data_IF_720962885361
#
_entry.id   IF_720962885361
#
_cell.length_a   1.000
_cell.length_b   1.000
_cell.length_c   1.000
_cell.angle_alpha   90.00
_cell.angle_beta   90.00
_cell.angle_gamma   90.00
#
_symmetry.space_group_name_H-M   'P 1'
#
loop_
_entity.id
_entity.type
_entity.pdbx_description
1 polymer ?
#
# COMPACT_ATOMS: atom_id res chain seq x y z
N UNK A 1 -6.44 -5.90 -12.11
CA UNK A 1 -6.95 -4.65 -11.97
C UNK A 1 -6.26 -3.49 -13.37
N UNK A 2 -7.30 -3.90 -14.12
CA UNK A 2 -6.37 -2.67 -15.45
C UNK A 2 -6.82 -0.92 -15.41
N UNK A 3 -6.73 -0.11 -14.86
CA UNK A 3 -7.07 1.32 -15.08
C UNK A 3 -6.51 2.02 -16.26
N UNK A 4 -7.52 2.69 -17.35
CA UNK A 4 -6.88 3.44 -19.07
C UNK A 4 -7.75 3.81 -19.15
N UNK A 5 -6.75 5.13 -19.30
CA UNK A 5 -6.87 6.81 -19.67
C UNK A 5 -7.85 7.27 -18.53
N UNK A 6 -7.80 7.57 -17.35
CA UNK A 6 -9.33 7.62 -16.55
C UNK A 6 -8.63 9.38 -16.38
N UNK A 7 -9.95 10.13 -16.39
CA UNK A 7 -9.65 11.57 -16.31
C UNK A 7 -10.97 11.68 -15.52
N UNK A 8 -11.10 12.97 -14.76
CA UNK A 8 -11.65 13.17 -13.82
C UNK A 8 -11.76 15.18 -13.24
N UNK A 9 -12.81 15.52 -13.30
CA UNK A 9 -12.84 16.81 -13.14
C UNK A 9 -13.31 16.87 -11.79
N UNK A 10 -13.20 18.07 -10.89
CA UNK A 10 -14.74 18.29 -9.84
C UNK A 10 -14.80 20.06 -9.62
N UNK A 11 -15.69 20.85 -10.39
CA UNK A 11 -15.59 22.35 -10.16
C UNK A 11 -14.83 22.79 -10.47
N UNK A 12 -13.60 22.77 -11.83
CA UNK A 12 -12.67 23.42 -12.18
C UNK A 12 -11.69 22.80 -11.84
N UNK A 13 -11.41 22.30 -11.27
CA UNK A 13 -10.33 21.23 -10.15
C UNK A 13 -10.22 20.40 -11.19
N UNK A 14 -9.26 19.52 -11.63
CA UNK A 14 -8.45 18.38 -12.61
C UNK A 14 -7.72 17.52 -11.21
N UNK A 15 -8.81 16.52 -10.83
CA UNK A 15 -8.26 15.68 -9.78
C UNK A 15 -7.81 14.50 -10.59
N UNK A 16 -7.72 14.01 -12.06
CA UNK A 16 -6.75 12.43 -12.66
C UNK A 16 -6.89 12.93 -13.77
N UNK A 17 -5.76 13.43 -14.81
CA UNK A 17 -5.81 13.63 -15.63
C UNK A 17 -4.73 12.25 -17.06
N UNK A 18 -5.82 11.38 -17.26
CA UNK A 18 -5.46 10.36 -18.38
C UNK A 18 -4.41 9.31 -17.57
N UNK A 19 -5.20 9.28 -16.13
CA UNK A 19 -4.48 8.08 -15.34
C UNK A 19 -4.52 6.62 -16.17
N UNK A 20 -2.97 5.64 -16.07
CA UNK A 20 -3.26 4.24 -16.87
C UNK A 20 -2.58 3.61 -15.52
N UNK A 21 -2.89 2.57 -15.46
CA UNK A 21 -2.25 2.17 -14.67
C UNK A 21 -2.33 0.45 -14.42
N UNK A 22 -1.44 -0.98 -14.05
CA UNK A 22 -2.08 -2.37 -14.26
C UNK A 22 -1.65 -2.98 -12.90
N UNK A 23 -2.67 -3.54 -12.25
CA UNK A 23 -2.42 -3.94 -11.05
C UNK A 23 -2.29 -5.94 -11.25
N UNK A 24 -1.19 -6.48 -11.11
CA UNK A 24 -0.85 -7.27 -10.98
C UNK A 24 -1.80 -8.71 -10.12
N UNK A 25 -2.15 -9.95 -10.66
CA UNK A 25 -3.10 -10.83 -9.35
C UNK A 25 -1.76 -11.43 -8.48
N UNK A 26 -2.26 -11.42 -7.26
CA UNK A 26 -1.13 -11.72 -6.32
C UNK A 26 -0.30 -10.67 -6.27
N UNK A 27 -0.36 -9.60 -6.38
CA UNK A 27 0.63 -8.39 -5.89
C UNK A 27 0.18 -7.35 -4.92
N UNK A 28 1.21 -6.59 -4.35
CA UNK A 28 0.68 -5.44 -3.11
C UNK A 28 1.64 -4.09 -4.17
N UNK A 29 0.68 -3.21 -4.86
CA UNK A 29 0.40 -2.19 -5.65
C UNK A 29 -0.03 -0.91 -4.80
N UNK A 30 1.28 -0.14 -4.69
CA UNK A 30 1.48 0.94 -4.37
C UNK A 30 1.14 2.12 -5.03
N UNK A 31 0.13 3.08 -4.76
CA UNK A 31 -0.38 4.27 -5.36
C UNK A 31 0.03 5.55 -4.27
N UNK A 32 0.83 6.34 -4.75
CA UNK A 32 2.25 7.20 -3.91
C UNK A 32 1.30 8.67 -4.42
N UNK A 33 1.43 9.80 -3.90
CA UNK A 33 1.42 10.69 -4.35
C UNK A 33 1.16 11.93 -3.06
N UNK A 34 1.45 13.06 -2.88
CA UNK A 34 1.18 14.21 -2.13
C UNK A 34 -0.81 14.22 -1.56
N UNK A 35 -1.17 14.74 -0.35
CA UNK A 35 -2.44 14.96 -0.64
C UNK A 35 -2.78 15.96 -1.75
N UNK A 36 -4.03 15.47 -1.85
CA UNK A 36 -4.64 16.38 -3.11
C UNK A 36 -4.15 16.11 -4.59
N UNK A 37 -2.85 15.12 -4.68
CA UNK A 37 -2.94 14.50 -6.11
C UNK A 37 -3.79 13.58 -6.74
N UNK A 38 -4.69 13.06 -6.57
CA UNK A 38 -5.30 12.88 -7.17
C UNK A 38 -6.09 10.89 -6.44
N UNK A 39 -4.90 10.18 -5.27
CA UNK A 39 -5.49 9.20 -5.25
C UNK A 39 -6.72 8.41 -4.82
N UNK A 40 -7.08 9.70 -3.49
CA UNK A 40 -8.75 9.30 -3.52
C UNK A 40 -10.31 9.30 -4.25
N UNK A 41 -9.44 10.56 -5.17
CA UNK A 41 -10.31 9.86 -6.57
C UNK A 41 -10.09 9.18 -7.22
N UNK A 42 -9.36 8.55 -7.88
CA UNK A 42 -8.65 7.26 -7.95
C UNK A 42 -9.85 6.48 -7.70
N UNK A 43 -9.36 6.29 -6.56
CA UNK A 43 -10.00 5.00 -5.27
C UNK A 43 -11.55 5.19 -5.12
N UNK A 44 -12.01 6.02 -5.29
CA UNK A 44 -13.37 6.51 -5.25
C UNK A 44 -14.16 6.01 -6.63
N UNK A 45 -13.40 6.19 -7.54
CA UNK A 45 -13.67 5.37 -9.11
C UNK A 45 -13.54 3.96 -9.05
N UNK A 46 -12.46 3.11 -8.67
CA UNK A 46 -12.32 2.26 -8.64
C UNK A 46 -13.58 1.39 -7.66
N UNK A 47 -14.17 2.20 -6.66
CA UNK A 47 -15.10 1.63 -5.41
C UNK A 47 -16.07 2.03 -6.08
N UNK A 48 -16.87 2.67 -7.10
CA UNK A 48 -17.56 3.29 -7.79
C UNK A 48 -18.63 3.91 -7.09
N UNK A 49 -17.86 4.80 -6.50
CA UNK A 49 -18.52 5.60 -5.39
C UNK A 49 -18.63 6.98 -6.57
N UNK A 50 -17.62 7.42 -7.38
CA UNK A 50 -17.74 8.30 -7.98
C UNK A 50 -17.61 7.91 -9.59
N UNK A 51 -18.20 8.37 -10.75
CA UNK A 51 -17.82 7.94 -12.36
C UNK A 51 -16.96 8.82 -12.42
N UNK A 52 -15.75 8.16 -13.29
CA UNK A 52 -14.47 8.76 -13.55
C UNK A 52 -15.55 10.02 -15.17
N UNK A 53 -14.74 10.95 -15.96
CA UNK A 53 -15.28 11.70 -17.02
C UNK A 53 -14.95 10.86 -18.40
N UNK A 54 -14.29 10.13 -18.31
CA UNK A 54 -13.63 9.78 -19.84
C UNK A 54 -12.86 8.77 -19.17
N UNK A 55 -12.22 7.38 -19.78
CA UNK A 55 -11.50 6.06 -19.69
C UNK A 55 -12.43 4.87 -18.62
N UNK A 56 -11.74 4.02 -18.29
CA UNK A 56 -12.39 2.65 -18.09
C UNK A 56 -11.53 2.23 -16.63
N UNK A 57 -12.28 1.23 -16.03
CA UNK A 57 -11.57 0.25 -15.08
C UNK A 57 -12.35 -1.05 -15.04
N UNK A 58 -11.11 -2.11 -15.59
CA UNK A 58 -11.05 -3.12 -16.00
C UNK A 58 -10.84 -4.23 -14.08
N UNK A 59 -11.54 -5.07 -14.56
CA UNK A 59 -11.69 -6.35 -13.10
C UNK A 59 -11.71 -7.84 -14.60
N UNK A 60 -10.60 -8.22 -14.34
CA UNK A 60 -10.47 -9.28 -15.29
C UNK A 60 -10.72 -9.17 -16.46
N UNK A 61 -10.20 -7.81 -17.34
CA UNK A 61 -10.38 -7.54 -18.79
C UNK A 61 -11.74 -7.46 -19.04
N UNK A 62 -12.53 -7.27 -18.14
CA UNK A 62 -14.14 -6.63 -18.14
C UNK A 62 -14.35 -5.56 -17.54
N UNK A 63 -14.84 -4.55 -18.33
CA UNK A 63 -15.57 -2.94 -17.10
C UNK A 63 -16.07 -3.55 -16.05
N UNK A 64 -15.58 -2.66 -14.79
CA UNK A 64 -16.52 -3.15 -14.22
C UNK A 64 -17.83 -2.24 -13.41
N UNK A 65 -18.78 -2.91 -12.55
CA UNK A 65 -19.89 -3.39 -12.66
C UNK A 65 -20.10 -2.79 -11.08
N UNK A 66 -21.31 -2.19 -10.68
CA UNK A 66 -22.07 -1.93 -9.48
C UNK A 66 -21.95 -3.32 -8.75
N UNK A 67 -22.35 -4.58 -9.59
CA UNK A 67 -22.03 -5.62 -8.86
C UNK A 67 -21.01 -6.64 -8.33
N UNK A 68 -19.60 -6.00 -9.09
CA UNK A 68 -18.13 -5.84 -8.58
C UNK A 68 -17.78 -5.41 -7.63
N UNK A 69 -18.50 -3.94 -6.70
CA UNK A 69 -17.74 -3.52 -5.61
C UNK A 69 -18.06 -4.21 -4.54
N UNK A 70 -19.47 -5.86 -4.53
CA UNK A 70 -19.17 -6.88 -3.26
C UNK A 70 -18.19 -7.89 -3.33
N UNK A 71 -17.23 -7.63 -4.33
CA UNK A 71 -16.12 -8.23 -4.31
C UNK A 71 -14.58 -7.42 -3.81
N UNK A 72 -14.93 -6.22 -3.51
CA UNK A 72 -13.83 -5.38 -2.99
C UNK A 72 -13.77 -5.41 -1.81
N UNK A 73 -12.55 -5.18 -1.12
CA UNK A 73 -12.55 -4.82 0.64
C UNK A 73 -12.10 -3.31 0.24
N UNK A 74 -12.89 -2.35 0.98
CA UNK A 74 -11.96 -0.71 0.92
C UNK A 74 -12.27 -0.46 2.74
N UNK A 75 -10.62 -0.53 2.71
CA UNK A 75 -10.10 0.51 3.90
C UNK A 75 -9.95 1.97 3.79
N UNK A 76 -11.10 2.57 3.59
CA UNK A 76 -10.91 3.95 4.03
C UNK A 76 -10.40 4.85 5.10
N UNK A 77 -9.15 6.00 5.05
CA UNK A 77 -8.73 6.61 5.92
C UNK A 77 -9.20 7.17 6.98
N UNK A 78 -10.45 7.26 6.73
CA UNK A 78 -11.90 7.78 7.66
C UNK A 78 -12.57 6.78 8.29
N UNK A 79 -12.95 6.49 9.73
CA UNK A 79 -13.53 5.78 10.15
C UNK A 79 -15.30 5.77 9.89
N UNK A 80 -15.21 4.12 9.33
CA UNK A 80 -16.96 4.11 8.66
C UNK A 80 -17.37 3.23 9.81
N UNK A 81 -16.82 2.89 10.65
CA UNK A 81 -17.81 2.19 12.44
C UNK A 81 -18.75 3.16 12.82
N UNK A 82 -19.60 2.10 13.19
CA UNK A 82 -21.12 2.61 14.16
C UNK A 82 -20.84 2.60 15.30
N UNK A 83 -20.89 3.76 15.70
CA UNK A 83 -19.76 3.70 17.71
C UNK A 83 -20.98 2.85 18.22
N UNK A 84 -22.07 3.33 18.63
CA UNK A 84 -22.60 2.39 19.33
C UNK A 84 -22.99 0.89 19.07
N UNK A 85 -22.50 0.80 18.19
CA UNK A 85 -23.18 -1.15 18.08
C UNK A 85 -21.78 -1.53 18.39
N UNK A 86 -21.69 -2.97 18.94
CA UNK A 86 -21.31 -3.90 19.46
C UNK A 86 -19.80 -4.41 18.41
N UNK A 87 -18.75 -4.64 18.71
CA UNK A 87 -17.64 -5.29 17.75
C UNK A 87 -18.28 -6.42 17.02
N UNK A 88 -18.06 -7.35 17.74
CA UNK A 88 -19.12 -8.52 16.62
C UNK A 88 -20.23 -8.31 15.96
N UNK A 89 -21.05 -7.74 16.53
CA UNK A 89 -22.24 -7.37 15.03
C UNK A 89 -22.06 -6.07 14.15
N UNK A 90 -21.04 -5.57 14.62
CA UNK A 90 -20.61 -4.77 13.05
C UNK A 90 -19.94 -5.52 12.19
N UNK A 91 -18.84 -6.01 12.59
CA UNK A 91 -17.84 -7.48 11.58
C UNK A 91 -18.99 -8.33 11.04
N UNK A 92 -19.99 -8.46 11.91
CA UNK A 92 -20.86 -9.66 11.32
C UNK A 92 -21.92 -9.30 10.12
N UNK A 93 -21.79 -7.66 10.49
CA UNK A 93 -23.08 -6.95 9.41
C UNK A 93 -22.65 -6.87 8.33
N UNK A 94 -21.53 -6.18 8.67
CA UNK A 94 -20.20 -5.61 7.23
C UNK A 94 -20.34 -6.83 6.27
N UNK A 95 -19.95 -7.92 6.57
CA UNK A 95 -19.48 -9.42 5.99
C UNK A 95 -21.09 -10.11 5.66
N UNK A 96 -21.86 -10.01 6.10
CA UNK A 96 -23.45 -9.91 5.67
C UNK A 96 -23.35 -8.72 4.47
N UNK A 97 -23.20 -7.74 4.46
CA UNK A 97 -23.30 -6.81 3.41
C UNK A 97 -23.01 -7.31 2.09
N UNK A 98 -21.36 -7.80 2.05
CA UNK A 98 -20.82 -8.48 0.95
C UNK A 98 -21.33 -9.91 0.89
N UNK A 99 -21.96 -10.47 1.04
CA UNK A 99 -23.14 -11.72 0.74
C UNK A 99 -22.31 -13.03 1.46
N UNK A 100 -21.88 -13.25 2.75
CA UNK A 100 -21.77 -14.30 4.10
C UNK A 100 -22.91 -14.38 4.53
N UNK A 101 -22.95 -15.64 4.68
CA UNK A 101 -24.00 -16.16 5.77
C UNK A 101 -23.78 -16.12 7.17
N UNK A 102 -25.23 -15.43 7.73
CA UNK A 102 -24.75 -14.95 9.35
C UNK A 102 -23.64 -16.18 10.37
N UNK A 103 -24.35 -17.36 9.71
CA UNK A 103 -22.81 -18.61 10.50
C UNK A 103 -21.33 -18.35 9.84
N UNK A 104 -21.12 -17.84 8.98
CA UNK A 104 -19.85 -18.08 8.36
C UNK A 104 -19.15 -16.68 9.08
N UNK A 105 -19.99 -15.34 8.44
CA UNK A 105 -19.58 -14.34 9.33
C UNK A 105 -19.52 -14.38 10.65
N UNK A 106 -20.22 -14.98 11.47
CA UNK A 106 -19.65 -15.49 12.80
C UNK A 106 -18.37 -15.95 12.95
N UNK A 107 -18.51 -16.76 12.45
CA UNK A 107 -17.03 -18.10 12.16
C UNK A 107 -16.25 -17.08 12.43
N UNK A 108 -16.00 -16.88 11.17
CA UNK A 108 -14.83 -15.65 10.15
C UNK A 108 -14.49 -14.45 11.70
N UNK A 109 -15.60 -14.27 11.88
CA UNK A 109 -15.72 -12.66 12.57
C UNK A 109 -14.90 -13.46 14.52
N UNK A 110 -14.88 -14.55 15.06
CA UNK A 110 -14.72 -14.97 15.78
C UNK A 110 -13.14 -15.01 15.66
N UNK A 111 -12.57 -16.14 14.35
CA UNK A 111 -11.53 -16.00 14.45
C UNK A 111 -10.39 -15.14 13.81
N UNK A 112 -11.34 -14.14 13.39
CA UNK A 112 -10.40 -12.56 13.00
C UNK A 112 -9.98 -11.95 14.81
N UNK A 113 -11.02 -11.80 15.09
CA UNK A 113 -10.99 -11.72 16.83
C UNK A 113 -9.95 -12.10 17.53
N UNK A 114 -9.73 -13.50 17.39
CA UNK A 114 -8.48 -14.20 18.31
C UNK A 114 -6.95 -13.83 17.65
N UNK A 115 -6.96 -13.82 16.30
CA UNK A 115 -5.90 -13.45 15.59
C UNK A 115 -5.42 -11.77 15.82
N UNK A 116 -6.28 -11.03 16.01
CA UNK A 116 -5.91 -9.18 16.52
C UNK A 116 -5.97 -9.10 18.45
N UNK A 117 -6.50 -10.05 19.17
CA UNK A 117 -6.21 -10.26 20.17
C UNK A 117 -7.19 -9.24 21.22
N UNK A 118 -8.46 -9.43 20.20
CA UNK A 118 -9.59 -8.82 20.77
C UNK A 118 -11.22 -9.68 20.73
N UNK A 119 -10.74 -10.68 21.21
CA UNK A 119 -12.21 -11.62 21.46
C UNK A 119 -13.02 -11.35 22.70
N UNK A 120 -12.33 -10.53 23.90
CA UNK A 120 -12.93 -10.16 24.66
C UNK A 120 -14.12 -9.14 24.63
N UNK A 121 -13.24 -8.26 23.64
CA UNK A 121 -14.12 -7.58 23.23
C UNK A 121 -15.62 -7.27 21.84
N UNK A 122 -16.03 -8.81 21.87
CA UNK A 122 -16.94 -9.07 20.96
C UNK A 122 -18.38 -8.46 21.09
N UNK A 123 -18.53 -8.53 23.02
CA UNK A 123 -19.93 -8.08 22.90
C UNK A 123 -20.18 -6.23 23.71
N UNK A 124 -18.22 -5.87 23.39
CA UNK A 124 -18.70 -4.23 23.87
C UNK A 124 -18.58 -3.24 22.81
N UNK A 125 -19.16 -2.51 23.08
CA UNK A 125 -19.17 -1.07 21.70
C UNK A 125 -18.25 -0.56 21.60
N UNK A 126 -18.45 -0.14 19.83
CA UNK A 126 -17.06 -0.30 19.09
C UNK A 126 -16.48 1.31 20.04
N UNK A 127 -17.07 2.46 20.68
CA UNK A 127 -16.84 3.62 21.22
C UNK A 127 -15.77 3.11 22.50
N UNK A 128 -16.07 2.33 22.85
CA UNK A 128 -15.14 1.60 24.43
C UNK A 128 -13.53 1.27 24.01
N UNK A 129 -13.43 1.46 22.49
CA UNK A 129 -12.06 0.75 21.90
C UNK A 129 -10.98 2.12 22.00
N UNK A 130 -10.25 1.68 22.05
CA UNK A 130 -8.98 2.44 22.02
C UNK A 130 -8.36 2.73 19.89
N UNK A 131 -7.98 3.69 19.96
CA UNK A 131 -7.70 4.03 18.39
C UNK A 131 -7.22 2.96 17.52
N UNK A 132 -6.30 2.20 17.89
CA UNK A 132 -6.12 1.45 17.31
C UNK A 132 -6.52 0.12 17.31
N UNK A 133 -7.44 -0.45 18.48
CA UNK A 133 -8.33 -1.21 18.54
C UNK A 133 -9.35 -1.40 17.40
N UNK A 134 -10.15 0.14 17.09
CA UNK A 134 -11.23 0.54 16.46
C UNK A 134 -10.21 0.25 14.93
N UNK A 135 -8.83 0.36 14.81
CA UNK A 135 -8.64 0.33 13.39
C UNK A 135 -8.35 -1.38 13.01
N UNK A 136 -8.66 -1.99 14.06
CA UNK A 136 -7.97 -3.44 14.07
C UNK A 136 -9.91 -4.06 13.23
N UNK A 137 -10.11 -3.72 14.09
CA UNK A 137 -11.97 -3.91 13.60
C UNK A 137 -12.39 -3.37 12.31
N UNK A 138 -12.04 -2.43 12.27
CA UNK A 138 -12.09 -1.64 10.90
C UNK A 138 -11.85 -2.59 9.57
N UNK A 139 -10.43 -2.83 9.83
CA UNK A 139 -9.13 -3.96 8.95
C UNK A 139 -10.57 -5.04 8.68
N UNK A 140 -10.34 -5.79 10.07
CA UNK A 140 -11.12 -7.35 10.32
C UNK A 140 -12.32 -7.15 8.91
N UNK A 141 -12.89 -6.10 9.16
CA UNK A 141 -14.64 -5.71 8.84
C UNK A 141 -14.45 -5.87 7.06
N UNK A 142 -13.18 -5.14 6.84
CA UNK A 142 -12.57 -5.19 5.09
C UNK A 142 -12.39 -6.28 4.81
N UNK A 143 -12.02 -7.39 5.31
CA UNK A 143 -11.14 -8.34 5.00
C UNK A 143 -11.53 -9.84 5.26
N UNK A 144 -12.79 -10.04 6.03
CA UNK A 144 -13.71 -11.13 6.43
C UNK A 144 -14.41 -11.77 5.38
N UNK A 145 -15.00 -11.36 4.57
CA UNK A 145 -15.76 -11.87 3.27
C UNK A 145 -14.54 -12.84 1.94
N UNK A 146 -13.17 -12.10 2.62
CA UNK A 146 -12.31 -12.55 1.38
C UNK A 146 -12.48 -11.96 0.06
N UNK A 147 -12.48 -10.76 -0.18
CA UNK A 147 -12.67 -9.96 -1.33
C UNK A 147 -11.04 -10.53 -2.25
N UNK A 148 -11.99 -10.61 -3.45
CA UNK A 148 -10.16 -10.83 -4.51
C UNK A 148 -9.37 -9.12 -4.85
N UNK A 149 -9.86 -8.27 -4.83
CA UNK A 149 -9.41 -7.19 -4.39
C UNK A 149 -9.38 -6.15 -3.21
N UNK A 150 -8.74 -5.92 -2.49
CA UNK A 150 -8.24 -5.02 -1.44
C UNK A 150 -8.11 -3.52 -1.85
N UNK A 151 -8.51 -2.50 -1.26
CA UNK A 151 -7.76 -1.37 -1.22
C UNK A 151 -7.52 -0.98 -0.04
N UNK A 152 -6.35 -0.59 0.13
CA UNK A 152 -6.34 0.27 1.41
C UNK A 152 -5.71 1.68 1.80
N UNK A 153 -6.69 2.92 1.88
CA UNK A 153 -6.04 3.94 1.51
C UNK A 153 -5.76 4.84 3.20
N UNK A 154 -4.24 5.17 3.32
CA UNK A 154 -3.48 5.05 4.78
C UNK A 154 -3.57 3.98 5.76
N UNK A 155 -3.62 2.66 5.11
CA UNK A 155 -3.84 1.64 6.66
C UNK A 155 -3.34 1.31 7.85
N UNK A 156 -1.84 2.11 8.00
CA UNK A 156 -1.29 2.62 8.88
C UNK A 156 -0.85 3.94 9.36
N UNK A 157 -1.73 4.72 9.41
CA UNK A 157 -2.12 5.86 9.82
C UNK A 157 -2.45 5.81 10.87
N UNK A 158 -2.15 6.23 12.16
CA UNK A 158 -2.29 6.77 13.74
C UNK A 158 -2.06 5.16 14.27
N UNK A 159 -1.31 4.20 13.54
CA UNK A 159 -1.09 3.02 14.42
C UNK A 159 0.62 3.45 15.07
N UNK A 160 0.71 2.33 15.81
CA UNK A 160 1.91 2.71 16.87
C UNK A 160 2.73 1.41 16.10
N UNK A 161 3.99 1.30 15.71
CA UNK A 161 4.62 0.37 15.20
C UNK A 161 4.50 -1.15 15.14
N UNK A 162 4.41 -1.42 16.23
CA UNK A 162 3.96 -2.87 16.45
C UNK A 162 2.68 -3.05 16.15
N UNK A 163 1.71 -2.34 16.42
CA UNK A 163 0.33 -2.85 15.72
C UNK A 163 0.65 -2.64 13.88
N UNK A 164 1.51 -1.66 13.42
CA UNK A 164 1.44 -1.60 11.96
C UNK A 164 2.06 -2.29 11.69
N UNK A 165 3.12 -3.23 12.42
CA UNK A 165 3.76 -4.96 12.02
C UNK A 165 2.61 -5.86 11.58
N UNK A 166 1.91 -6.21 12.80
CA UNK A 166 1.03 -7.24 12.77
C UNK A 166 -0.11 -6.66 11.77
N UNK A 167 -0.63 -5.58 11.04
CA UNK A 167 -0.92 -5.13 9.86
C UNK A 167 -0.41 -5.23 8.98
N UNK A 168 1.01 -5.29 8.46
CA UNK A 168 1.66 -5.21 7.55
C UNK A 168 1.50 -6.91 7.40
N UNK A 169 1.82 -7.63 7.96
CA UNK A 169 1.76 -9.54 7.76
C UNK A 169 0.83 -9.77 6.99
N UNK A 170 -0.29 -9.02 7.77
CA UNK A 170 -2.25 -9.77 7.44
C UNK A 170 -2.18 -9.17 6.16
N UNK A 171 -1.50 -8.28 5.79
CA UNK A 171 -1.66 -7.75 3.97
C UNK A 171 -0.80 -8.60 3.25
N UNK A 172 0.78 -8.65 3.89
CA UNK A 172 1.13 -9.92 2.49
C UNK A 172 0.53 -11.27 2.84
N UNK A 173 -0.15 -11.98 3.96
CA UNK A 173 -0.85 -12.85 4.27
C UNK A 173 -2.02 -12.86 2.95
N UNK A 174 -2.65 -12.03 3.10
CA UNK A 174 -3.64 -11.79 2.10
C UNK A 174 -3.60 -11.86 0.56
N UNK A 175 -2.56 -11.04 0.32
CA UNK A 175 -1.50 -11.29 -0.92
C UNK A 175 -1.48 -12.85 -1.45
N UNK A 176 -0.62 -13.23 -0.27
CA UNK A 176 0.15 -14.91 -0.65
C UNK A 176 -1.71 -15.74 -0.52
N UNK A 177 -2.63 -15.43 -0.16
CA UNK A 177 -3.92 -16.13 -0.15
C UNK A 177 -4.79 -15.86 -1.58
N UNK A 178 -4.10 -15.10 -2.65
CA UNK A 178 -4.38 -14.15 -4.28
C UNK A 178 -5.23 -13.00 -4.27
N UNK A 179 -5.44 -12.63 -3.02
CA UNK A 179 -5.95 -10.98 -3.48
C UNK A 179 -5.02 -10.04 -3.75
N UNK A 180 -5.42 -9.32 -4.71
CA UNK A 180 -4.67 -7.86 -5.02
C UNK A 180 -4.65 -7.06 -3.97
N UNK A 181 -3.71 -6.19 -3.85
CA UNK A 181 -4.00 -4.89 -3.06
C UNK A 181 -3.47 -3.82 -3.44
N UNK A 182 -4.54 -3.19 -3.62
CA UNK A 182 -4.12 -1.49 -4.24
C UNK A 182 -4.10 -0.73 -2.88
N UNK A 183 -2.73 0.10 -2.26
CA UNK A 183 -2.35 0.36 -1.17
C UNK A 183 -2.09 2.13 -1.15
N UNK A 184 -2.51 2.63 -1.07
CA UNK A 184 -2.09 4.24 -0.80
C UNK A 184 -1.74 4.46 -0.11
N UNK A 185 -0.35 5.28 0.30
CA UNK A 185 0.02 5.98 1.35
C UNK A 185 1.04 6.81 0.67
N UNK A 186 1.19 8.24 1.65
CA UNK A 186 2.25 9.04 1.44
C UNK A 186 3.50 8.68 2.25
N UNK A 187 3.77 7.43 3.35
CA UNK A 187 4.57 7.00 3.95
C UNK A 187 5.61 5.45 2.98
N UNK A 188 6.37 6.76 2.41
CA UNK A 188 7.70 6.09 1.69
C UNK A 188 8.25 4.73 2.44
N UNK A 189 8.25 4.77 3.64
CA UNK A 189 9.11 3.52 4.24
C UNK A 189 7.93 1.99 4.29
N UNK A 190 6.64 2.28 4.43
CA UNK A 190 6.02 1.56 4.08
C UNK A 190 6.00 1.12 2.38
N UNK A 191 5.82 1.83 1.58
CA UNK A 191 6.11 1.07 0.19
C UNK A 191 7.13 0.20 0.16
N UNK A 192 8.31 0.57 0.28
CA UNK A 192 9.84 -0.39 0.09
C UNK A 192 9.32 -1.71 1.14
N UNK A 193 8.77 -1.47 2.36
CA UNK A 193 8.36 -3.25 3.01
C UNK A 193 7.33 -4.32 2.17
N UNK A 194 6.34 -3.20 1.40
CA UNK A 194 5.27 -4.42 1.08
C UNK A 194 5.24 -4.04 -0.56
N UNK A 195 5.34 -3.05 -0.71
CA UNK A 195 4.91 -2.68 -2.35
C UNK A 195 5.97 -3.68 -3.22
N UNK A 196 5.34 -4.40 -4.45
CA UNK A 196 6.00 -4.49 -5.30
C UNK A 196 6.06 -3.59 -6.39
N UNK A 197 5.56 -2.78 -6.63
CA UNK A 197 5.22 -2.07 -7.79
C UNK A 197 4.34 -0.88 -7.09
N UNK A 198 4.62 0.39 -8.07
CA UNK A 198 3.76 1.66 -7.69
C UNK A 198 3.71 2.34 -8.76
N UNK A 199 2.66 3.16 -8.50
CA UNK A 199 2.63 4.33 -9.43
C UNK A 199 2.55 5.76 -8.50
N UNK A 200 3.37 6.89 -8.92
CA UNK A 200 3.76 8.39 -8.24
C UNK A 200 2.34 9.21 -9.34
N UNK A 201 1.56 9.70 -8.22
CA UNK A 201 0.52 10.69 -9.17
C UNK A 201 0.92 11.71 -8.35
N UNK A 202 1.16 13.11 -8.89
CA UNK A 202 1.74 14.36 -8.99
C UNK A 202 1.00 15.10 -9.94
N UNK A 203 0.06 16.44 -9.48
CA UNK A 203 -0.75 17.00 -10.33
C UNK A 203 -1.76 16.49 -11.31
N UNK A 204 -2.30 15.47 -10.79
CA UNK A 204 -3.29 14.76 -11.36
C UNK A 204 -3.03 13.86 -12.61
N UNK A 205 -1.70 13.23 -12.16
CA UNK A 205 -0.97 12.76 -13.67
C UNK A 205 -0.04 11.56 -12.73
N UNK A 206 -0.05 10.33 -13.35
CA UNK A 206 1.25 9.59 -13.24
C UNK A 206 2.56 10.36 -13.60
N UNK A 207 3.70 10.70 -12.42
CA UNK A 207 4.91 11.08 -13.09
C UNK A 207 5.74 9.77 -12.80
N UNK A 208 5.67 8.90 -12.08
CA UNK A 208 6.87 7.72 -12.17
C UNK A 208 5.81 6.64 -11.65
N UNK A 209 6.09 5.13 -12.49
CA UNK A 209 5.85 3.79 -12.26
C UNK A 209 6.73 3.04 -12.83
N UNK A 210 6.52 2.20 -11.93
CA UNK A 210 7.02 0.58 -12.33
C UNK A 210 7.26 -0.21 -10.83
N UNK A 211 8.20 -1.03 -10.79
CA UNK A 211 8.72 -2.06 -9.80
C UNK A 211 9.47 -1.10 -8.99
N UNK A 212 9.71 -1.66 -7.85
CA UNK A 212 10.24 -0.89 -7.12
C UNK A 212 11.85 -0.38 -6.97
N UNK A 213 11.96 -1.80 -7.09
CA UNK A 213 13.44 -1.89 -6.92
C UNK A 213 14.20 -1.52 -8.40
N UNK A 214 13.55 -1.37 -9.29
CA UNK A 214 13.65 -0.86 -10.50
C UNK A 214 13.82 0.14 -10.72
N UNK A 215 12.97 0.94 -9.99
CA UNK A 215 13.06 2.33 -10.12
C UNK A 215 14.12 2.58 -8.95
N UNK A 216 14.32 2.12 -7.43
CA UNK A 216 15.75 2.26 -7.00
C UNK A 216 16.68 2.22 -8.09
N UNK A 217 17.20 1.14 -8.51
CA UNK A 217 18.05 1.62 -9.55
C UNK A 217 18.34 2.01 -10.75
N UNK A 218 17.44 2.89 -11.32
CA UNK A 218 17.33 3.94 -11.89
C UNK A 218 17.98 5.01 -11.55
N UNK A 219 17.48 5.20 -10.45
CA UNK A 219 17.92 6.35 -9.58
C UNK A 219 19.32 6.52 -8.66
N UNK A 220 20.20 4.95 -8.98
CA UNK A 220 20.95 4.84 -7.89
C UNK A 220 22.37 6.22 -8.58
N UNK A 221 23.30 6.11 -7.37
CA UNK A 221 24.54 7.26 -7.60
C UNK A 221 25.73 6.98 -7.53
N UNK A 222 25.69 5.83 -7.72
CA UNK A 222 26.72 4.96 -7.47
C UNK A 222 27.80 5.16 -5.73
N UNK A 223 26.98 5.33 -5.02
CA UNK A 223 27.61 5.15 -3.96
C UNK A 223 27.46 3.80 -2.91
N UNK A 224 28.61 4.08 -2.05
CA UNK A 224 28.89 2.17 -1.92
C UNK A 224 28.99 2.89 -0.46
N UNK A 225 28.30 1.70 0.84
CA UNK A 225 29.04 1.35 1.90
C UNK A 225 30.12 0.61 1.83
N UNK A 226 31.35 0.69 2.32
CA UNK A 226 32.32 0.39 2.80
C UNK A 226 32.21 -0.77 3.91
N UNK A 227 32.48 -1.43 4.42
CA UNK A 227 32.53 -2.30 5.36
C UNK A 227 34.38 -2.59 5.58
N UNK A 228 34.65 -2.69 6.99
CA UNK A 228 36.22 -2.99 7.20
C UNK A 228 36.30 -4.15 7.93
N UNK A 229 37.37 -4.90 7.95
CA UNK A 229 37.38 -5.81 9.22
C UNK A 229 37.45 -5.20 10.29
N UNK A 230 38.13 -4.26 10.82
CA UNK A 230 38.40 -3.93 12.49
C UNK A 230 36.96 -3.20 12.32
N UNK A 231 35.60 -3.11 11.75
CA UNK A 231 34.28 -2.77 12.19
C UNK A 231 34.29 -1.47 11.51
N UNK A 232 35.14 -0.47 11.15
CA UNK A 232 35.23 0.72 10.37
C UNK A 232 33.54 0.52 9.34
N UNK A 233 33.37 1.56 9.44
CA UNK A 233 32.48 1.91 8.08
C UNK A 233 32.25 3.16 7.75
N UNK A 234 32.60 2.94 5.72
CA UNK A 234 32.41 4.60 5.75
C UNK A 234 31.78 4.69 4.00
N UNK A 235 31.00 5.68 3.48
CA UNK A 235 30.55 5.80 2.14
C UNK A 235 31.73 6.19 1.05
N UNK A 236 31.74 5.30 0.16
CA UNK A 236 33.04 5.74 -1.08
C UNK A 236 31.74 5.92 -2.49
N UNK A 237 31.67 6.79 -2.87
CA UNK A 237 31.84 7.11 -4.52
C UNK A 237 32.10 6.80 -5.22
N UNK A 238 32.12 6.00 -6.12
CA UNK A 238 32.95 5.21 -7.55
C UNK A 238 32.73 6.38 -8.12
N UNK A 239 33.91 6.93 -8.69
CA UNK A 239 34.35 7.66 -9.70
C UNK A 239 33.64 7.25 -10.89
N UNK A 240 33.56 8.34 -11.64
CA UNK A 240 32.72 8.26 -13.67
C UNK A 240 33.82 7.63 -14.14
N UNK A 241 33.47 6.61 -14.96
CA UNK A 241 33.85 5.81 -15.72
C UNK A 241 34.21 4.75 -15.10
N UNK A 242 34.68 4.68 -13.76
CA UNK A 242 35.16 3.19 -13.00
C UNK A 242 34.29 2.48 -12.83
N UNK A 243 35.14 1.02 -12.61
CA UNK A 243 34.65 -0.41 -12.80
C UNK A 243 34.22 -0.43 -11.00
N UNK A 244 32.97 -1.25 -10.85
CA UNK A 244 33.17 -1.73 -9.50
C UNK A 244 34.04 -2.32 -8.78
N UNK A 245 34.78 -3.59 -9.87
CA UNK A 245 36.29 -4.12 -9.87
C UNK A 245 36.91 -3.17 -9.56
N UNK A 246 37.16 -2.38 -10.10
CA UNK A 246 38.75 -1.41 -10.09
C UNK A 246 38.79 -0.80 -8.99
N UNK A 247 37.35 -0.39 -8.67
CA UNK A 247 37.07 0.30 -7.58
C UNK A 247 37.14 -0.31 -6.07
N UNK A 248 36.72 -1.44 -6.17
CA UNK A 248 37.30 -2.66 -4.75
C UNK A 248 38.61 -2.86 -4.69
N UNK A 249 39.34 -2.59 -5.83
CA UNK A 249 41.07 -3.09 -6.31
C UNK A 249 41.68 -2.58 -5.69
N UNK A 250 40.79 -1.03 -5.65
CA UNK A 250 41.59 0.16 -5.05
C UNK A 250 41.96 0.35 -3.59
N UNK A 251 40.94 0.46 -3.59
CA UNK A 251 40.02 0.14 -1.77
C UNK A 251 40.76 -1.17 -1.01
N UNK A 252 41.00 -1.81 -1.62
CA UNK A 252 41.67 -3.57 -0.87
C UNK A 252 43.11 -2.79 -0.98
N UNK A 253 43.76 -2.02 -1.41
CA UNK A 253 45.27 -1.66 -1.53
C UNK A 253 45.36 -1.19 -0.22
N UNK A 254 44.37 -0.24 0.44
CA UNK A 254 44.50 0.67 1.23
C UNK A 254 44.00 0.00 2.63
N UNK A 255 43.01 -0.50 2.68
CA UNK A 255 42.11 -1.02 3.76
C UNK A 255 42.16 -2.93 3.53
N UNK A 256 42.03 -3.21 4.96
CA UNK A 256 41.14 -4.97 4.51
C UNK A 256 39.28 -4.92 5.16
N UNK A 257 38.70 -5.12 3.37
CA UNK A 257 37.76 -5.08 3.09
C UNK A 257 37.00 -6.05 3.81
N UNK A 258 35.95 -5.64 4.39
CA UNK A 258 34.87 -6.94 4.95
C UNK A 258 33.93 -7.39 4.23
N UNK A 259 33.41 -6.03 3.44
CA UNK A 259 31.99 -5.50 2.54
C UNK A 259 32.06 -4.33 1.45
N UNK A 260 31.65 -4.74 0.58
CA UNK A 260 31.69 -3.55 -0.34
C UNK A 260 29.68 -3.87 -0.75
N UNK A 261 28.72 -2.83 -0.51
CA UNK A 261 27.75 -2.89 -1.15
C UNK A 261 27.16 -1.18 -1.66
N UNK A 262 26.10 -1.91 -2.58
CA UNK A 262 25.80 -0.43 -3.46
C UNK A 262 24.69 0.40 -2.49
N UNK A 263 24.94 1.34 -2.33
CA UNK A 263 23.15 2.20 -0.95
C UNK A 263 22.46 2.48 -2.74
N UNK A 264 20.92 1.99 -2.53
CA UNK A 264 20.36 2.36 -3.32
C UNK A 264 19.46 3.69 -2.78
N UNK A 265 18.96 4.93 -3.22
CA UNK A 265 18.53 5.71 -2.67
C UNK A 265 16.99 5.28 -2.19
N UNK A 266 16.43 5.93 -1.11
CA UNK A 266 15.38 5.33 -0.60
C UNK A 266 13.85 5.60 -1.57
N UNK A 267 13.02 5.05 -1.94
CA UNK A 267 11.79 5.80 -2.01
C UNK A 267 10.98 6.99 -1.37
N UNK A 268 11.41 7.55 -0.62
CA UNK A 268 11.43 8.83 -0.21
C UNK A 268 12.25 9.84 -0.57
N UNK A 269 13.75 9.75 -1.03
CA UNK A 269 14.79 10.45 -1.84
C UNK A 269 14.17 10.48 -3.00
N UNK A 270 13.75 9.63 -3.47
CA UNK A 270 13.09 9.48 -5.35
C UNK A 270 11.95 10.63 -5.30
N UNK A 271 10.76 9.90 -4.22
CA UNK A 271 9.83 10.69 -4.25
C UNK A 271 9.84 12.29 -4.60
N UNK A 272 10.80 12.86 -3.23
CA UNK A 272 10.97 14.45 -3.08
C UNK A 272 11.88 14.67 -4.36
N UNK A 273 12.71 14.31 -5.31
CA UNK A 273 13.43 14.46 -6.42
C UNK A 273 12.51 14.91 -8.01
N UNK A 274 11.35 13.73 -7.18
CA UNK A 274 10.55 13.74 -9.05
C UNK A 274 8.79 14.86 -8.45
N UNK A 275 8.80 14.85 -7.47
CA UNK A 275 7.66 15.98 -7.04
C UNK A 275 8.39 17.31 -7.18
N UNK A 276 9.02 17.49 -6.98
CA UNK A 276 9.99 19.24 -6.88
C UNK A 276 10.52 19.54 -8.43
N UNK A 277 10.89 18.34 -9.44
CA UNK A 277 10.83 18.70 -10.65
C UNK A 277 9.24 18.94 -11.38
#
# INVERSE_FOLDING_TARGET
LEIKNVCKQYSGHVALNNVSLDVSEGSIYGLLGPNGAGKTSLIRIINRITHADSGEVLMNGKPMTDADVAKIGYLPEERGLYKKMKVGDQIVYLGRLHGMTKADAKAKMKEWLKRFELSEWEHKNLEALSKGMAQKVQFIATVIHRPPLLIFDEPFSGFDPVNADILKQEILRLRDEGSVVLFSTHNMSSVEEVCEEISLINHAEIVLQGKVKDIQNKYKKGIFEVNLTDGTTFEYKVPEGMSNHDAIAQLNESYDLFGFHEILPTMHEIFVQTVKE
#
